data_IF_334319723064
#
_entry.id   IF_334319723064
#
_cell.length_a   1.000
_cell.length_b   1.000
_cell.length_c   1.000
_cell.angle_alpha   90.00
_cell.angle_beta   90.00
_cell.angle_gamma   90.00
#
_symmetry.space_group_name_H-M   'P 1'
#
loop_
_entity.id
_entity.type
_entity.pdbx_description
1 polymer ?
#
# COMPACT_ATOMS: atom_id res chain seq x y z
N UNK A 1 15.90 -25.87 12.50
CA UNK A 1 14.86 -25.71 13.17
C UNK A 1 13.91 -24.43 12.20
N UNK A 2 13.07 -24.95 11.66
CA UNK A 2 12.99 -23.71 10.60
C UNK A 2 11.39 -23.18 11.55
N UNK A 3 11.92 -22.20 11.61
CA UNK A 3 10.81 -21.26 12.49
C UNK A 3 9.77 -21.05 11.29
N UNK A 4 8.54 -21.85 11.27
CA UNK A 4 7.57 -21.71 10.30
C UNK A 4 6.79 -20.41 11.37
N UNK A 5 7.20 -19.12 10.57
CA UNK A 5 6.00 -18.48 10.17
C UNK A 5 4.98 -18.68 10.20
N UNK A 6 3.99 -18.79 11.46
CA UNK A 6 2.48 -18.81 11.06
C UNK A 6 2.04 -18.19 9.77
N UNK A 7 1.33 -18.84 9.09
CA UNK A 7 0.45 -17.79 7.54
C UNK A 7 -0.63 -16.98 8.82
N UNK A 8 -0.15 -16.05 8.78
CA UNK A 8 -1.33 -15.08 8.74
C UNK A 8 -2.58 -16.26 7.38
N UNK A 9 -3.57 -16.00 7.68
CA UNK A 9 -4.23 -16.55 6.45
C UNK A 9 -4.86 -15.72 5.52
N UNK A 10 -3.95 -15.20 4.51
CA UNK A 10 -4.33 -14.00 4.03
C UNK A 10 -5.14 -14.68 2.52
N UNK A 11 -5.66 -15.82 2.66
CA UNK A 11 -6.33 -15.99 1.60
C UNK A 11 -7.88 -15.65 1.90
N UNK A 12 -8.01 -15.24 3.17
CA UNK A 12 -9.21 -14.41 4.02
C UNK A 12 -9.00 -13.01 3.48
N UNK A 13 -8.57 -12.46 2.14
CA UNK A 13 -8.55 -10.85 1.98
C UNK A 13 -9.39 -9.91 2.85
N UNK A 14 -10.85 -10.78 3.43
CA UNK A 14 -11.80 -9.80 3.95
C UNK A 14 -11.17 -9.75 5.44
N UNK A 15 -10.68 -10.74 6.02
CA UNK A 15 -9.62 -10.16 7.50
C UNK A 15 -8.51 -9.33 7.56
N UNK A 16 -8.02 -9.28 6.06
CA UNK A 16 -6.73 -8.51 5.89
C UNK A 16 -7.25 -7.39 6.03
N UNK A 17 -8.36 -6.65 5.04
CA UNK A 17 -8.84 -5.59 5.15
C UNK A 17 -9.35 -5.56 6.46
N UNK A 18 -9.93 -5.78 7.22
CA UNK A 18 -10.41 -5.41 8.25
C UNK A 18 -9.32 -4.88 9.63
N UNK A 19 -8.14 -5.87 9.34
CA UNK A 19 -7.01 -5.51 9.94
C UNK A 19 -6.36 -3.94 9.69
N UNK A 20 -6.11 -4.17 8.25
CA UNK A 20 -5.94 -2.88 7.99
C UNK A 20 -6.74 -1.81 8.25
N UNK A 21 -8.12 -1.61 7.83
CA UNK A 21 -8.77 -0.89 8.54
C UNK A 21 -8.25 -0.48 9.90
N UNK A 22 -7.99 -1.49 10.98
CA UNK A 22 -8.02 -0.83 12.43
C UNK A 22 -6.42 -0.41 12.34
N UNK A 23 -5.85 -0.88 12.05
CA UNK A 23 -4.25 -0.33 11.51
C UNK A 23 -4.30 0.60 11.13
N UNK A 24 -5.11 1.61 10.12
CA UNK A 24 -5.23 2.81 9.61
C UNK A 24 -6.50 3.59 10.03
N UNK A 25 -6.81 3.40 11.69
CA UNK A 25 -7.66 4.02 12.34
C UNK A 25 -7.73 5.57 12.36
N UNK A 26 -6.10 6.49 12.47
CA UNK A 26 -6.08 7.72 13.05
C UNK A 26 -6.32 8.26 11.05
N UNK A 27 -6.64 7.62 9.56
CA UNK A 27 -6.48 7.76 9.05
C UNK A 27 -7.62 7.80 8.15
N UNK A 28 -8.29 8.96 6.97
CA UNK A 28 -9.18 8.69 6.41
C UNK A 28 -9.05 7.84 5.03
N UNK A 29 -9.97 6.80 5.27
CA UNK A 29 -9.58 5.60 4.48
C UNK A 29 -10.74 5.34 3.78
N UNK A 30 -10.85 5.15 2.13
CA UNK A 30 -11.99 5.04 1.35
C UNK A 30 -11.86 3.14 1.07
N UNK A 31 -12.73 2.36 0.96
CA UNK A 31 -12.98 1.22 0.60
C UNK A 31 -13.93 0.92 -0.36
N UNK A 32 -12.95 0.35 -1.76
CA UNK A 32 -13.45 0.06 -3.35
C UNK A 32 -13.82 -1.31 -3.04
N UNK A 33 -14.45 -1.78 -4.33
CA UNK A 33 -15.00 -2.87 -4.80
C UNK A 33 -15.31 -2.61 -6.73
N UNK A 34 -15.34 -3.86 -6.88
CA UNK A 34 -15.53 -4.27 -8.35
C UNK A 34 -16.49 -3.70 -9.21
N UNK A 35 -17.34 -3.63 -7.78
CA UNK A 35 -19.32 -2.57 -8.05
C UNK A 35 -18.99 -1.16 -7.85
N UNK A 36 -17.89 -0.45 -8.18
CA UNK A 36 -17.82 0.85 -7.49
C UNK A 36 -17.19 1.23 -9.33
N UNK A 37 -17.92 2.66 -9.65
CA UNK A 37 -16.70 3.20 -10.55
C UNK A 37 -16.01 3.31 -11.04
N UNK A 38 -14.70 2.57 -11.78
CA UNK A 38 -13.55 3.24 -12.01
C UNK A 38 -12.66 2.06 -11.65
N UNK A 39 -13.53 0.98 -11.12
CA UNK A 39 -13.11 -0.36 -10.11
C UNK A 39 -13.24 -1.79 -10.78
N UNK A 40 -13.84 -1.80 -11.78
CA UNK A 40 -14.52 -2.59 -12.68
C UNK A 40 -13.42 -4.28 -12.83
N UNK A 41 -12.21 -3.48 -12.64
CA UNK A 41 -11.28 -4.32 -12.86
C UNK A 41 -10.88 -5.28 -11.90
N UNK A 42 -11.41 -4.92 -10.93
CA UNK A 42 -11.18 -5.65 -9.49
C UNK A 42 -11.47 -6.90 -9.27
N UNK A 43 -10.50 -7.93 -8.92
CA UNK A 43 -11.11 -9.49 -9.01
C UNK A 43 -13.08 -9.19 -7.55
N UNK A 44 -13.64 -10.47 -8.10
CA UNK A 44 -14.62 -10.57 -7.28
C UNK A 44 -14.14 -10.40 -5.42
N UNK A 45 -13.85 -10.79 -5.04
CA UNK A 45 -13.17 -10.65 -3.81
C UNK A 45 -12.03 -9.58 -3.03
N UNK A 46 -11.42 -8.67 -4.27
CA UNK A 46 -10.59 -8.10 -3.71
C UNK A 46 -11.01 -6.41 -3.38
N UNK A 47 -10.65 -5.47 -2.91
CA UNK A 47 -10.60 -4.57 -2.43
C UNK A 47 -9.55 -3.59 -3.05
N UNK A 48 -9.86 -1.84 -3.28
CA UNK A 48 -8.93 -1.33 -3.37
C UNK A 48 -9.05 -0.46 -1.86
N UNK A 49 -8.26 -0.26 -1.22
CA UNK A 49 -8.11 0.53 -0.30
C UNK A 49 -7.45 2.16 -0.49
N UNK A 50 -8.20 2.88 -0.54
CA UNK A 50 -7.42 4.55 -0.88
C UNK A 50 -7.34 5.63 0.66
N UNK A 51 -6.28 5.54 0.49
CA UNK A 51 -5.68 6.40 1.62
C UNK A 51 -5.24 7.77 1.57
N UNK A 52 -5.77 8.78 2.48
CA UNK A 52 -5.75 10.71 1.63
C UNK A 52 -4.62 10.90 2.51
N UNK A 53 -2.97 10.95 1.46
CA UNK A 53 -1.70 11.17 2.73
C UNK A 53 -1.91 12.54 3.05
N UNK A 54 -1.30 12.55 4.18
CA UNK A 54 -1.36 13.86 5.32
C UNK A 54 -0.32 14.93 4.25
N UNK A 55 0.48 14.48 3.88
CA UNK A 55 1.92 15.51 3.57
C UNK A 55 1.37 15.98 1.89
N UNK A 56 0.52 15.31 1.34
CA UNK A 56 0.09 15.37 -0.23
C UNK A 56 -0.88 15.01 -0.91
N UNK A 57 -0.91 15.66 -2.19
CA UNK A 57 -2.64 15.52 -2.65
C UNK A 57 -2.36 13.87 -3.59
N UNK A 58 -1.29 13.29 -3.25
CA UNK A 58 -1.55 12.14 -4.10
C UNK A 58 -1.86 11.21 -2.70
N UNK A 59 -3.00 9.71 -3.05
CA UNK A 59 -3.32 8.89 -2.07
C UNK A 59 -1.90 7.55 -1.80
N UNK A 60 -2.49 7.00 -1.06
CA UNK A 60 -1.95 5.26 -1.01
C UNK A 60 -2.95 4.83 -0.96
N UNK A 61 -2.58 3.87 -2.01
CA UNK A 61 -3.67 2.67 -2.35
C UNK A 61 -3.39 1.60 -2.45
N UNK A 62 -4.14 0.35 -2.23
CA UNK A 62 -3.67 -0.78 -0.97
C UNK A 62 -4.81 -1.67 -1.88
N UNK A 63 -4.51 -2.81 -3.14
CA UNK A 63 -5.18 -3.25 -3.70
C UNK A 63 -4.92 -4.70 -3.15
N UNK A 64 -5.76 -5.26 -2.19
CA UNK A 64 -6.14 -6.51 -1.79
C UNK A 64 -6.59 -7.59 -2.73
N UNK A 65 -6.32 -8.68 -3.02
CA UNK A 65 -6.55 -9.75 -3.93
C UNK A 65 -5.75 -10.78 -3.77
N UNK A 66 -5.20 -11.42 -4.51
CA UNK A 66 -4.65 -12.93 -4.60
C UNK A 66 -3.21 -12.27 -4.69
N UNK A 67 -2.64 -11.35 -4.92
CA UNK A 67 -1.15 -10.54 -3.78
C UNK A 67 -1.77 -9.27 -3.27
N UNK A 68 -1.14 -8.52 -2.78
CA UNK A 68 -1.20 -6.97 -1.91
C UNK A 68 0.06 -6.13 -2.78
N UNK A 69 -0.81 -5.00 -3.33
CA UNK A 69 0.01 -4.06 -4.12
C UNK A 69 -0.02 -2.57 -3.60
N UNK A 70 0.97 -2.13 -3.34
CA UNK A 70 0.83 -0.89 -2.25
C UNK A 70 1.30 0.24 -3.90
N UNK A 71 0.30 1.33 -4.02
CA UNK A 71 0.89 2.26 -4.94
C UNK A 71 0.96 3.85 -4.16
N UNK A 72 1.73 4.42 -4.49
CA UNK A 72 2.14 5.91 -3.83
C UNK A 72 2.52 6.85 -5.17
N UNK A 73 1.83 7.75 -5.53
CA UNK A 73 2.56 8.05 -6.57
C UNK A 73 3.10 7.24 -8.03
N UNK A 74 4.08 7.42 -7.96
CA UNK A 74 5.06 6.71 -9.51
C UNK A 74 5.61 5.32 -8.91
N UNK A 75 5.49 5.45 -7.30
CA UNK A 75 6.41 3.87 -6.59
C UNK A 75 4.81 2.86 -6.88
N UNK A 76 5.33 1.62 -6.43
CA UNK A 76 4.18 0.24 -6.42
C UNK A 76 5.72 -0.60 -6.21
N UNK A 77 4.69 -1.58 -5.14
CA UNK A 77 5.51 -2.89 -4.41
C UNK A 77 4.42 -3.58 -4.69
N UNK A 78 4.73 -4.50 -4.72
CA UNK A 78 3.99 -6.18 -4.62
C UNK A 78 4.22 -6.77 -3.57
N UNK A 79 3.81 -7.40 -2.92
CA UNK A 79 3.91 -7.73 -1.40
C UNK A 79 3.31 -9.33 -1.23
N UNK A 80 4.24 -10.27 -1.19
CA UNK A 80 3.41 -11.47 -1.02
C UNK A 80 2.21 -11.65 0.30
N UNK A 81 1.11 -12.93 0.06
CA UNK A 81 0.19 -13.52 1.25
C UNK A 81 0.99 -13.87 2.40
N UNK A 82 1.91 -13.37 3.21
CA UNK A 82 2.50 -13.66 3.80
C UNK A 82 2.97 -12.98 4.80
N UNK A 83 3.13 -13.26 6.06
CA UNK A 83 3.58 -12.49 7.34
C UNK A 83 4.69 -11.71 7.33
N UNK A 84 5.93 -12.15 6.92
CA UNK A 84 7.23 -11.41 7.09
C UNK A 84 6.49 -9.98 6.05
N UNK A 85 6.62 -10.30 4.40
CA UNK A 85 5.67 -9.71 3.51
C UNK A 85 4.75 -8.76 3.97
N UNK A 86 3.79 -9.22 4.84
CA UNK A 86 2.40 -8.18 5.01
C UNK A 86 3.27 -7.01 6.09
N UNK A 87 4.00 -7.50 7.22
CA UNK A 87 4.16 -6.86 8.32
C UNK A 87 5.45 -5.56 7.40
N UNK A 88 6.70 -6.19 6.27
CA UNK A 88 6.79 -5.35 5.74
C UNK A 88 6.34 -4.00 4.81
N UNK A 89 5.47 -4.87 4.50
CA UNK A 89 3.96 -3.76 3.95
C UNK A 89 3.73 -2.88 5.13
N UNK A 90 2.89 -2.96 5.69
CA UNK A 90 2.91 -1.96 6.83
C UNK A 90 3.76 -1.13 7.65
N UNK A 91 5.05 -1.43 7.62
CA UNK A 91 6.14 -0.57 7.85
C UNK A 91 6.45 0.42 6.63
N UNK A 92 5.89 0.12 5.17
CA UNK A 92 6.26 1.02 4.06
C UNK A 92 4.82 1.98 4.25
N UNK A 93 3.81 1.30 4.56
CA UNK A 93 2.57 2.24 4.48
C UNK A 93 3.26 3.00 5.90
N UNK A 94 3.09 3.01 6.96
CA UNK A 94 2.96 3.98 8.14
C UNK A 94 4.30 5.01 7.58
N UNK A 95 5.44 4.11 7.08
CA UNK A 95 6.60 5.15 6.86
C UNK A 95 6.30 6.31 6.21
N UNK A 96 5.25 6.31 4.90
CA UNK A 96 4.59 6.68 3.43
C UNK A 96 3.82 8.08 4.34
N UNK A 97 2.78 7.37 5.02
CA UNK A 97 1.86 8.08 6.25
C UNK A 97 2.25 9.00 6.87
N UNK A 98 3.22 8.59 7.64
CA UNK A 98 4.28 9.46 8.75
C UNK A 98 5.33 10.32 8.05
N UNK A 99 5.62 10.44 6.91
CA UNK A 99 6.19 11.02 6.05
C UNK A 99 8.02 11.29 6.33
N UNK A 100 8.01 9.90 6.92
CA UNK A 100 9.35 8.77 7.69
C UNK A 100 10.63 8.67 6.18
N UNK A 101 9.22 8.32 4.91
CA UNK A 101 9.95 7.61 4.12
C UNK A 101 9.04 8.53 2.81
N UNK A 102 9.34 8.80 1.24
CA UNK A 102 8.79 9.27 -0.03
C UNK A 102 9.11 8.06 -0.75
N UNK A 103 8.63 8.23 -2.04
CA UNK A 103 9.09 7.68 -3.48
C UNK A 103 9.48 8.69 -4.16
N UNK A 104 11.63 8.17 -4.17
CA UNK A 104 12.25 8.57 -5.23
C UNK A 104 12.15 8.10 -6.29
N UNK A 105 11.59 9.21 -7.49
CA UNK A 105 11.33 9.03 -8.67
C UNK A 105 12.69 9.27 -9.53
N UNK A 106 13.80 8.56 -10.19
CA UNK A 106 13.94 9.25 -11.39
C UNK A 106 13.63 9.10 -13.12
N UNK A 107 13.93 10.18 -13.93
CA UNK A 107 13.67 10.92 -15.17
C UNK A 107 14.84 10.84 -15.84
N UNK A 108 14.32 10.24 -17.17
CA UNK A 108 15.27 10.81 -18.20
C UNK A 108 15.16 12.62 -18.48
N UNK A 109 15.75 12.96 -19.10
CA UNK A 109 15.73 14.04 -20.05
C UNK A 109 14.36 14.56 -20.88
N UNK A 110 13.62 13.54 -20.92
CA UNK A 110 12.45 13.67 -21.52
C UNK A 110 10.82 13.44 -20.59
N UNK A 111 11.56 13.45 -19.28
CA UNK A 111 10.65 13.32 -18.45
C UNK A 111 9.93 11.88 -18.44
N UNK A 112 10.53 11.03 -18.76
CA UNK A 112 10.43 9.66 -18.84
C UNK A 112 10.80 8.53 -17.57
N UNK A 113 10.02 8.10 -16.78
CA UNK A 113 10.07 7.57 -15.83
C UNK A 113 11.35 5.92 -16.13
N UNK A 114 12.14 6.61 -14.94
CA UNK A 114 13.58 5.53 -15.18
C UNK A 114 13.07 4.24 -14.14
N UNK A 115 12.97 4.76 -13.25
CA UNK A 115 13.08 4.00 -11.89
C UNK A 115 12.37 4.66 -11.54
N UNK A 116 11.80 4.17 -9.45
CA UNK A 116 11.25 4.73 -8.40
C UNK A 116 12.43 3.79 -7.41
N UNK A 117 11.74 4.06 -6.21
CA UNK A 117 11.96 3.30 -5.08
C UNK A 117 11.88 4.13 -3.61
N UNK A 118 11.74 3.56 -2.82
CA UNK A 118 11.10 4.00 -1.42
C UNK A 118 12.59 4.94 -0.58
N UNK A 119 12.42 5.88 -0.61
CA UNK A 119 14.02 6.67 0.41
C UNK A 119 13.73 7.39 1.40
N UNK A 120 14.50 7.23 2.11
CA UNK A 120 14.04 8.03 3.76
C UNK A 120 13.90 9.74 3.49
N UNK A 121 12.70 9.99 4.04
CA UNK A 121 12.55 11.40 4.02
C UNK A 121 12.33 12.13 5.22
N UNK A 122 11.97 13.04 5.26
CA UNK A 122 11.26 13.74 6.51
C UNK A 122 10.32 15.19 6.48
N UNK A 123 9.36 14.93 6.00
CA UNK A 123 8.35 15.53 5.88
C UNK A 123 7.75 15.99 7.10
N UNK A 124 7.57 16.25 8.17
CA UNK A 124 7.63 16.48 9.01
C UNK A 124 8.23 17.48 9.64
N UNK A 125 9.05 18.64 8.84
CA UNK A 125 9.37 19.59 9.13
C UNK A 125 9.14 20.86 7.44
N UNK A 126 8.35 20.52 7.09
CA UNK A 126 7.90 21.04 5.93
C UNK A 126 6.79 22.32 6.05
#
# INVERSE_FOLDING_TARGET
MDVYTEKVDCTNVKSVKEDLLKFLSDYEVYVYTRADNGYEYLGRFSFMLVIKNPYSNETLDIELGGSFTVFFSNWHAHYFAFDNDYEQMKRDIKGLLSGSIGALSVMDSSNKLIVTDLCSADFTKM
#
